data_IF_501508748597
#
_entry.id   IF_501508748597
#
_cell.length_a   1.000
_cell.length_b   1.000
_cell.length_c   1.000
_cell.angle_alpha   90.00
_cell.angle_beta   90.00
_cell.angle_gamma   90.00
#
_symmetry.space_group_name_H-M   'P 1'
#
loop_
_entity.id
_entity.type
_entity.pdbx_description
1 polymer ?
#
# COMPACT_ATOMS: atom_id res chain seq x y z
N UNK A 1 8.06 -6.60 23.53
CA UNK A 1 9.88 -6.48 22.90
C UNK A 1 9.51 -5.72 21.74
N UNK A 2 10.49 -4.47 22.03
CA UNK A 2 10.96 -3.78 20.90
C UNK A 2 11.22 -4.07 19.68
N UNK A 3 10.68 -3.62 18.20
CA UNK A 3 11.29 -3.45 17.25
C UNK A 3 12.02 -2.60 17.16
N UNK A 4 13.50 -3.09 16.66
CA UNK A 4 14.46 -1.83 16.18
C UNK A 4 14.24 -1.51 14.86
N UNK A 5 14.29 -0.15 14.28
CA UNK A 5 13.96 0.44 13.70
C UNK A 5 15.75 0.68 13.06
N UNK A 6 15.27 0.26 11.51
CA UNK A 6 16.87 0.01 10.79
C UNK A 6 16.65 1.69 9.65
N UNK A 7 17.87 2.04 10.06
CA UNK A 7 18.37 3.58 9.39
C UNK A 7 18.90 3.22 7.95
N UNK A 8 18.79 3.95 6.90
CA UNK A 8 18.60 3.75 5.61
C UNK A 8 20.33 3.65 5.45
N UNK A 9 21.14 4.96 5.84
CA UNK A 9 22.09 4.85 5.58
C UNK A 9 23.39 4.05 5.49
N UNK A 10 22.87 2.86 6.12
CA UNK A 10 23.96 2.09 5.69
C UNK A 10 24.33 1.20 5.01
N UNK A 11 23.40 1.44 3.69
CA UNK A 11 23.57 0.50 2.31
C UNK A 11 24.16 0.71 1.25
N UNK A 12 24.63 1.69 1.32
CA UNK A 12 25.11 2.62 0.19
C UNK A 12 26.59 2.74 0.10
N UNK A 13 27.57 2.33 0.67
CA UNK A 13 29.35 2.08 0.73
C UNK A 13 29.39 0.87 0.23
N UNK A 14 30.46 0.93 -1.00
CA UNK A 14 31.24 -0.74 -1.27
C UNK A 14 30.78 -1.26 -2.48
N UNK A 15 30.68 -0.94 -3.42
CA UNK A 15 30.40 -1.65 -4.80
C UNK A 15 31.45 -2.83 -4.87
N UNK A 16 30.93 -3.77 -5.03
CA UNK A 16 32.08 -5.40 -6.11
C UNK A 16 30.86 -6.76 -5.77
N UNK A 17 30.19 -6.91 -7.09
CA UNK A 17 30.04 -7.89 -7.67
C UNK A 17 30.26 -9.52 -7.56
N UNK A 18 29.50 -10.57 -7.02
CA UNK A 18 29.52 -11.48 -7.22
C UNK A 18 28.20 -12.61 -6.14
N UNK A 19 27.51 -13.01 -6.42
CA UNK A 19 27.16 -14.84 -6.57
C UNK A 19 26.47 -15.39 -7.24
N UNK A 20 26.41 -16.23 -7.80
CA UNK A 20 25.85 -17.13 -9.50
C UNK A 20 24.13 -17.86 -8.65
N UNK A 21 24.02 -18.19 -9.81
CA UNK A 21 22.66 -19.12 -10.30
C UNK A 21 22.47 -20.37 -8.78
N UNK A 22 21.52 -20.56 -8.63
CA UNK A 22 21.26 -22.38 -8.05
C UNK A 22 19.62 -22.39 -8.80
N UNK A 23 19.49 -23.60 -9.51
CA UNK A 23 18.25 -23.54 -9.78
C UNK A 23 17.28 -24.59 -8.86
N UNK A 24 16.16 -23.90 -8.80
CA UNK A 24 15.09 -24.88 -7.63
C UNK A 24 13.93 -24.27 -7.92
N UNK A 25 12.66 -25.65 -8.24
CA UNK A 25 11.46 -25.38 -8.39
C UNK A 25 10.54 -24.54 -8.24
N UNK A 26 9.92 -24.09 -8.70
CA UNK A 26 8.42 -23.23 -8.85
C UNK A 26 7.47 -23.87 -7.42
N UNK A 27 7.02 -23.47 -6.31
CA UNK A 27 6.44 -23.51 -5.56
C UNK A 27 4.93 -22.76 -6.69
N UNK A 28 4.09 -23.52 -6.60
CA UNK A 28 2.77 -23.34 -7.10
C UNK A 28 1.78 -22.95 -5.98
N UNK A 29 0.92 -22.18 -6.11
CA UNK A 29 0.09 -21.14 -5.42
C UNK A 29 0.62 -20.55 -3.45
N UNK A 30 0.80 -19.13 -3.98
CA UNK A 30 1.22 -18.26 -2.88
C UNK A 30 0.17 -16.99 -3.19
N UNK A 31 -0.97 -16.93 -2.26
CA UNK A 31 -2.08 -16.17 -2.62
C UNK A 31 -2.06 -14.44 -2.38
N UNK A 32 -2.30 -13.72 -3.76
CA UNK A 32 -2.59 -12.60 -4.14
C UNK A 32 -2.49 -11.15 -3.49
N UNK A 33 -2.02 -11.17 -2.21
CA UNK A 33 -2.33 -9.79 -1.07
C UNK A 33 -1.03 -9.27 -1.32
N UNK A 34 0.15 -9.50 -1.98
CA UNK A 34 1.76 -8.84 -1.52
C UNK A 34 2.65 -8.44 -2.85
N UNK A 35 2.49 -7.00 -3.04
CA UNK A 35 3.14 -6.09 -3.95
C UNK A 35 3.23 -5.03 -3.76
N UNK A 36 3.78 -4.49 -2.36
CA UNK A 36 4.08 -2.95 -1.86
C UNK A 36 5.53 -3.02 -1.68
N UNK A 37 6.83 -3.77 -2.53
CA UNK A 37 7.97 -3.33 -2.56
C UNK A 37 8.56 -2.62 -3.22
N UNK A 38 8.80 -1.10 -2.95
CA UNK A 38 9.07 -0.03 -4.05
C UNK A 38 11.12 -0.84 -4.23
N UNK A 39 11.39 -1.83 -3.47
CA UNK A 39 12.49 -2.74 -4.50
C UNK A 39 12.59 -4.07 -4.51
N UNK A 40 12.53 -4.00 -6.03
CA UNK A 40 12.67 -5.58 -6.73
C UNK A 40 13.93 -6.24 -6.01
N UNK A 41 13.20 -7.26 -4.93
CA UNK A 41 14.22 -8.35 -3.85
C UNK A 41 13.57 -9.47 -5.06
N UNK A 42 14.39 -9.77 -5.60
CA UNK A 42 14.30 -11.25 -6.29
C UNK A 42 14.26 -12.54 -5.51
N UNK A 43 14.45 -12.49 -3.97
CA UNK A 43 14.58 -13.36 -3.05
C UNK A 43 13.45 -13.23 -2.32
N UNK A 44 12.09 -13.70 -2.24
CA UNK A 44 11.39 -13.30 -1.25
C UNK A 44 11.16 -14.43 -0.37
N UNK A 45 11.79 -13.91 1.39
CA UNK A 45 11.76 -14.47 2.15
C UNK A 45 10.59 -14.27 2.96
N UNK A 46 10.23 -15.22 3.31
CA UNK A 46 8.57 -14.90 3.99
C UNK A 46 8.86 -14.71 5.22
N UNK A 47 8.67 -13.23 5.82
CA UNK A 47 8.63 -12.92 7.09
C UNK A 47 7.77 -11.43 7.27
N UNK A 48 7.46 -12.04 8.64
CA UNK A 48 6.98 -10.74 9.71
C UNK A 48 6.57 -9.28 9.33
N UNK A 49 4.59 -9.20 9.40
CA UNK A 49 4.92 -7.97 9.00
C UNK A 49 5.66 -6.56 8.85
N UNK A 50 6.25 -5.96 8.27
CA UNK A 50 7.37 -5.20 8.18
C UNK A 50 6.71 -3.62 7.79
N UNK A 51 7.26 -2.64 9.02
CA UNK A 51 6.63 -1.43 8.69
C UNK A 51 7.66 -0.87 8.24
N UNK A 52 7.60 0.34 7.17
CA UNK A 52 8.28 1.21 6.81
C UNK A 52 7.82 2.78 7.17
N UNK A 53 9.03 3.63 7.71
CA UNK A 53 8.60 4.98 7.52
C UNK A 53 9.66 5.64 7.25
N UNK A 54 9.06 7.16 6.37
CA UNK A 54 9.53 8.05 5.69
C UNK A 54 9.23 9.39 5.63
N UNK A 55 9.85 10.45 5.96
CA UNK A 55 9.51 11.99 5.70
C UNK A 55 9.56 12.40 4.16
N UNK A 56 8.98 12.60 3.47
CA UNK A 56 8.28 12.95 2.21
C UNK A 56 7.68 14.63 2.44
N UNK A 57 8.18 15.11 1.07
CA UNK A 57 7.03 16.51 0.71
C UNK A 57 6.09 16.26 0.25
N UNK A 58 4.55 16.07 0.38
CA UNK A 58 3.62 16.22 -0.38
C UNK A 58 3.27 17.59 -0.34
N UNK A 59 2.81 18.07 -2.04
CA UNK A 59 2.19 18.97 -2.37
C UNK A 59 3.34 20.48 -1.43
N UNK A 60 4.02 20.72 -1.11
CA UNK A 60 4.89 21.80 -0.55
C UNK A 60 5.29 21.42 1.27
N UNK A 61 4.58 20.46 1.65
CA UNK A 61 4.41 20.25 3.44
C UNK A 61 5.26 19.32 3.63
N UNK A 62 6.33 19.05 4.52
CA UNK A 62 6.68 18.29 5.05
C UNK A 62 5.82 16.92 6.07
N UNK A 63 5.38 15.61 5.24
CA UNK A 63 4.77 14.41 5.76
C UNK A 63 5.37 12.88 6.11
N UNK A 64 5.29 12.80 6.91
CA UNK A 64 5.65 11.35 7.48
C UNK A 64 4.64 10.17 6.89
N UNK A 65 5.09 9.61 6.17
CA UNK A 65 4.18 8.30 5.78
C UNK A 65 4.87 7.21 6.69
N UNK A 66 3.99 6.20 7.05
CA UNK A 66 4.23 5.51 7.93
C UNK A 66 3.22 3.66 7.12
N UNK A 67 4.31 3.06 6.17
CA UNK A 67 3.67 1.98 5.45
C UNK A 67 3.49 0.60 6.42
N UNK A 68 2.83 -0.13 6.08
CA UNK A 68 2.83 -1.32 6.57
C UNK A 68 2.30 -2.34 5.28
N UNK A 69 3.47 -3.00 5.16
CA UNK A 69 4.02 -4.03 4.57
C UNK A 69 3.49 -5.50 5.13
N UNK A 70 1.91 -5.50 5.01
CA UNK A 70 1.36 -7.11 5.41
C UNK A 70 1.53 -8.47 4.45
N UNK A 71 2.44 -8.92 4.48
CA UNK A 71 2.58 -10.41 4.04
C UNK A 71 1.49 -10.71 4.49
N UNK A 72 1.06 -11.85 3.55
CA UNK A 72 -0.31 -12.25 3.13
C UNK A 72 -0.63 -13.65 4.25
N UNK A 73 0.08 -13.68 5.60
CA UNK A 73 0.11 -14.53 6.56
C UNK A 73 -0.30 -14.39 7.85
N UNK A 74 -1.09 -13.11 7.90
CA UNK A 74 -1.92 -13.16 8.92
C UNK A 74 -3.38 -14.00 9.39
N UNK A 75 -3.17 -15.48 9.62
CA UNK A 75 -3.26 -16.34 10.14
C UNK A 75 -4.28 -15.97 10.97
N UNK A 76 -4.26 -15.08 12.02
CA UNK A 76 -5.28 -14.37 12.75
C UNK A 76 -6.11 -13.12 12.33
N UNK A 77 -7.20 -12.96 12.37
CA UNK A 77 -8.12 -12.09 12.29
C UNK A 77 -8.14 -11.17 12.81
N UNK A 78 -7.54 -10.96 13.92
CA UNK A 78 -7.97 -9.81 15.14
C UNK A 78 -7.01 -8.77 15.02
N UNK A 79 -5.72 -9.34 14.41
CA UNK A 79 -4.00 -8.60 13.84
C UNK A 79 -4.85 -7.89 13.08
N UNK A 80 -4.98 -8.42 12.31
CA UNK A 80 -5.40 -7.68 10.71
C UNK A 80 -6.39 -6.69 10.92
N UNK A 81 -7.83 -7.23 11.09
CA UNK A 81 -8.65 -6.24 11.80
C UNK A 81 -8.30 -4.82 12.67
N UNK A 82 -7.17 -4.93 13.38
CA UNK A 82 -6.61 -4.15 14.28
C UNK A 82 -5.43 -3.39 13.19
N UNK A 83 -4.96 -3.84 11.84
CA UNK A 83 -4.31 -2.99 11.15
C UNK A 83 -5.24 -2.15 10.09
N UNK A 84 -6.44 -3.04 10.00
CA UNK A 84 -7.71 -2.33 8.95
C UNK A 84 -7.83 -1.47 9.67
N UNK A 85 -8.60 -1.33 11.45
CA UNK A 85 -8.83 0.11 12.19
C UNK A 85 -7.96 1.07 12.01
N UNK A 86 -6.82 0.71 12.22
CA UNK A 86 -5.85 1.86 12.57
C UNK A 86 -5.22 2.64 10.88
N UNK A 87 -5.31 1.51 10.32
CA UNK A 87 -4.60 2.09 8.36
C UNK A 87 -5.46 3.82 8.36
N UNK A 88 -4.90 4.84 7.67
CA UNK A 88 -5.91 5.62 7.30
C UNK A 88 -6.24 5.94 5.92
N UNK A 89 -5.38 5.06 4.87
CA UNK A 89 -5.40 4.30 3.49
C UNK A 89 -5.11 2.97 3.08
N UNK A 90 -5.61 2.81 1.98
CA UNK A 90 -5.64 1.66 1.09
C UNK A 90 -5.07 1.34 0.17
N UNK A 91 -4.05 0.35 -0.15
CA UNK A 91 -3.29 0.12 -1.48
C UNK A 91 -3.72 -0.91 -1.91
N UNK A 92 -4.84 -1.09 -2.69
CA UNK A 92 -5.37 -2.90 -2.77
C UNK A 92 -4.58 -3.37 -4.23
N UNK A 93 -3.29 -4.06 -4.42
CA UNK A 93 -2.69 -4.29 -5.34
C UNK A 93 -3.08 -5.69 -5.88
N UNK A 94 -3.06 -5.44 -7.24
CA UNK A 94 -3.37 -7.09 -7.67
C UNK A 94 -2.31 -7.16 -8.80
N UNK A 95 -1.76 -8.45 -9.90
CA UNK A 95 -0.71 -8.53 -10.31
C UNK A 95 -1.82 -8.73 -11.81
N UNK A 96 -1.58 -7.53 -12.88
CA UNK A 96 -2.04 -7.80 -14.48
C UNK A 96 -2.10 -9.02 -15.02
N UNK A 97 -1.12 -9.64 -14.47
CA UNK A 97 -0.95 -10.90 -15.43
C UNK A 97 -1.45 -12.14 -14.71
N UNK A 98 -2.57 -12.19 -13.25
CA UNK A 98 -3.40 -13.10 -12.54
C UNK A 98 -4.33 -12.66 -12.22
N UNK A 99 -5.38 -13.37 -13.17
CA UNK A 99 -6.98 -12.99 -12.99
C UNK A 99 -7.08 -12.94 -10.78
N UNK A 100 -6.52 -14.53 -10.75
CA UNK A 100 -7.17 -14.80 -8.90
C UNK A 100 -6.62 -13.64 -8.11
N UNK A 101 -5.71 -12.60 -8.39
CA UNK A 101 -5.32 -11.23 -8.01
C UNK A 101 -6.49 -10.44 -7.87
N UNK A 102 -6.47 -10.14 -9.12
CA UNK A 102 -7.39 -9.44 -9.18
C UNK A 102 -8.88 -9.70 -8.62
N UNK A 103 -9.71 -10.84 -8.68
CA UNK A 103 -10.44 -11.53 -7.95
C UNK A 103 -10.96 -11.23 -6.52
N UNK A 104 -9.99 -11.71 -6.26
CA UNK A 104 -9.73 -11.62 -4.59
C UNK A 104 -9.68 -10.05 -3.90
N UNK A 105 -9.40 -9.21 -4.57
CA UNK A 105 -9.55 -7.35 -4.37
C UNK A 105 -11.16 -6.87 -3.87
N UNK A 106 -11.95 -7.44 -4.61
CA UNK A 106 -12.84 -7.68 -3.50
C UNK A 106 -13.13 -8.05 -2.21
N UNK A 107 -12.84 -9.08 -2.38
CA UNK A 107 -13.21 -9.14 -0.29
C UNK A 107 -12.08 -9.30 0.71
N UNK A 108 -10.90 -8.63 -0.42
CA UNK A 108 -10.03 -7.33 0.40
C UNK A 108 -10.66 -6.16 0.88
N UNK A 109 -11.39 -5.59 0.01
CA UNK A 109 -11.98 -4.10 0.09
C UNK A 109 -13.22 -4.30 1.03
N UNK A 110 -14.13 -5.72 0.92
CA UNK A 110 -15.32 -5.86 1.55
C UNK A 110 -14.78 -6.09 3.42
N UNK A 111 -13.81 -6.75 3.48
CA UNK A 111 -13.21 -6.77 4.75
C UNK A 111 -12.92 -5.59 5.23
N UNK A 112 -12.19 -4.56 4.26
CA UNK A 112 -11.83 -2.91 5.32
C UNK A 112 -13.33 -2.29 5.55
N UNK A 113 -13.91 -2.61 4.53
CA UNK A 113 -15.39 -1.48 4.59
C UNK A 113 -15.69 -2.15 5.82
N UNK A 114 -16.16 -3.35 6.12
CA UNK A 114 -17.03 -3.86 7.43
C UNK A 114 -15.92 -3.39 8.84
N UNK A 115 -15.10 -3.77 8.56
CA UNK A 115 -13.93 -3.15 9.86
C UNK A 115 -13.78 -1.55 10.28
N UNK A 116 -13.93 -1.02 8.94
CA UNK A 116 -14.04 0.48 8.99
C UNK A 116 -15.38 0.82 9.22
N UNK A 117 -16.15 0.51 9.09
CA UNK A 117 -18.08 0.72 9.08
C UNK A 117 -18.16 2.41 7.91
N UNK A 118 -17.02 2.20 6.56
CA UNK A 118 -17.34 3.57 6.70
C UNK A 118 -16.43 3.38 4.69
N UNK A 119 -17.62 4.00 3.78
CA UNK A 119 -17.64 3.39 2.54
C UNK A 119 -17.00 3.97 1.94
N UNK A 120 -16.64 5.28 2.34
CA UNK A 120 -15.70 6.67 1.93
C UNK A 120 -13.83 6.22 2.30
N UNK A 121 -13.83 5.22 2.68
CA UNK A 121 -12.43 5.11 3.03
C UNK A 121 -11.53 5.33 2.06
N UNK A 122 -10.10 6.22 2.05
CA UNK A 122 -9.18 6.50 0.79
C UNK A 122 -8.99 4.95 0.67
N UNK A 123 -8.73 4.78 -0.45
CA UNK A 123 -8.74 3.78 -1.14
C UNK A 123 -8.21 3.70 -2.81
N UNK A 124 -7.26 3.26 -3.21
CA UNK A 124 -6.43 3.00 -4.38
C UNK A 124 -6.73 1.59 -5.08
N UNK A 125 -7.36 1.47 -6.15
CA UNK A 125 -6.76 -0.08 -6.69
C UNK A 125 -5.18 0.48 -7.65
N UNK A 126 -5.08 -0.68 -7.91
CA UNK A 126 -3.49 -0.88 -8.14
C UNK A 126 -3.04 -2.07 -8.72
N UNK A 127 -2.66 -1.79 -10.29
CA UNK A 127 -2.57 -3.05 -11.21
C UNK A 127 -1.05 -2.99 -11.27
N UNK A 128 -0.38 -3.97 -10.52
CA UNK A 128 1.46 -4.11 -10.22
C UNK A 128 1.59 -5.14 -11.72
N UNK A 129 2.92 -4.98 -11.73
CA UNK A 129 3.32 -5.67 -13.01
C UNK A 129 3.03 -5.30 -14.80
N UNK A 130 2.76 -4.12 -14.77
CA UNK A 130 2.46 -3.44 -16.15
C UNK A 130 4.13 -3.33 -17.32
N UNK A 131 4.92 -3.88 -16.26
CA UNK A 131 6.04 -4.70 -17.42
C UNK A 131 5.89 -5.79 -18.14
N UNK A 132 5.02 -6.28 -17.75
CA UNK A 132 4.63 -7.73 -18.11
C UNK A 132 3.47 -7.94 -19.26
N UNK A 133 3.34 -7.05 -20.05
CA UNK A 133 2.34 -6.28 -20.86
C UNK A 133 1.72 -7.69 -21.64
N UNK A 134 2.74 -8.36 -22.51
CA UNK A 134 2.77 -9.45 -22.85
C UNK A 134 2.09 -11.00 -22.09
N UNK A 135 2.24 -10.98 -20.95
CA UNK A 135 1.57 -11.85 -20.16
C UNK A 135 0.39 -11.32 -19.45
N UNK A 136 -0.01 -9.94 -19.59
CA UNK A 136 -1.66 -9.24 -19.27
C UNK A 136 -2.96 -10.70 -19.60
N UNK A 137 -3.78 -10.31 -18.27
CA UNK A 137 -4.77 -11.58 -18.07
C UNK A 137 -5.99 -10.60 -17.56
N UNK A 138 -5.80 -9.65 -17.10
CA UNK A 138 -6.69 -8.40 -16.59
C UNK A 138 -6.63 -7.25 -17.47
N UNK A 139 -7.44 -7.09 -18.25
CA UNK A 139 -7.89 -5.91 -19.01
C UNK A 139 -7.55 -4.51 -18.22
N UNK A 140 -7.61 -3.25 -19.00
CA UNK A 140 -6.95 -2.23 -18.64
C UNK A 140 -8.89 -1.85 -18.11
N UNK A 141 -9.16 -1.91 -19.22
CA UNK A 141 -10.76 -2.20 -18.90
C UNK A 141 -11.75 -2.49 -17.95
N UNK A 142 -11.54 -3.37 -18.21
CA UNK A 142 -12.04 -4.64 -16.53
C UNK A 142 -11.71 -4.10 -15.15
N UNK A 143 -10.19 -3.81 -15.21
CA UNK A 143 -9.78 -3.19 -13.53
C UNK A 143 -10.68 -1.30 -13.85
N UNK A 144 -10.42 -0.64 -14.86
CA UNK A 144 -11.24 0.66 -14.53
C UNK A 144 -12.80 0.50 -14.26
N UNK A 145 -13.58 -0.07 -15.25
CA UNK A 145 -15.11 -0.97 -14.53
C UNK A 145 -14.79 -1.02 -13.23
N UNK A 146 -14.21 -1.89 -12.51
CA UNK A 146 -14.02 -2.30 -11.17
C UNK A 146 -13.90 -1.15 -10.15
N UNK A 147 -12.93 0.16 -10.60
CA UNK A 147 -12.76 1.25 -9.72
C UNK A 147 -13.57 2.33 -9.79
N UNK A 148 -14.54 2.04 -10.93
CA UNK A 148 -15.48 3.34 -11.70
C UNK A 148 -17.09 2.68 -10.32
N UNK A 149 -16.99 1.45 -10.69
CA UNK A 149 -17.90 0.98 -9.70
C UNK A 149 -17.75 1.33 -7.79
N UNK A 150 -16.72 1.63 -7.68
CA UNK A 150 -16.19 1.01 -6.29
C UNK A 150 -16.03 2.90 -5.76
N UNK A 151 -16.43 3.76 -6.63
CA UNK A 151 -15.56 4.78 -7.01
C UNK A 151 -14.02 5.63 -6.22
N UNK A 152 -13.54 4.74 -7.02
CA UNK A 152 -12.10 4.91 -6.18
C UNK A 152 -11.29 4.90 -8.03
N UNK A 153 -9.69 5.78 -7.45
CA UNK A 153 -8.78 5.79 -8.49
C UNK A 153 -8.46 4.23 -9.03
N UNK A 154 -8.13 4.22 -10.28
CA UNK A 154 -7.06 3.24 -10.59
C UNK A 154 -6.04 3.56 -11.28
N UNK A 155 -5.21 2.84 -10.91
CA UNK A 155 -3.15 2.86 -11.78
C UNK A 155 -2.63 1.71 -11.61
N UNK A 156 -2.12 1.63 -12.62
CA UNK A 156 -1.04 0.47 -13.10
C UNK A 156 0.45 1.10 -12.53
N UNK A 157 1.12 0.51 -12.04
CA UNK A 157 2.50 0.40 -11.60
C UNK A 157 3.21 -0.44 -12.07
N UNK A 158 4.76 -0.86 -12.16
CA UNK A 158 5.57 -1.70 -12.53
C UNK A 158 6.38 -1.35 -11.15
N UNK A 159 6.70 -2.32 -10.11
CA UNK A 159 8.04 -2.45 -8.89
C UNK A 159 8.79 -2.34 -9.51
N UNK A 160 9.26 -3.12 -11.26
CA UNK A 160 10.32 -3.53 -11.58
C UNK A 160 11.22 -2.19 -12.49
N UNK A 161 10.28 -1.51 -12.95
CA UNK A 161 10.90 -0.24 -13.69
C UNK A 161 10.41 1.08 -12.57
N UNK A 162 9.62 0.66 -11.50
CA UNK A 162 9.32 2.03 -10.50
C UNK A 162 8.66 3.07 -11.66
N UNK A 163 7.91 2.77 -12.47
CA UNK A 163 6.68 3.13 -13.26
C UNK A 163 5.02 3.36 -12.16
N UNK A 164 5.09 4.64 -11.96
CA UNK A 164 3.89 4.85 -10.83
C UNK A 164 3.98 4.46 -9.83
N UNK A 165 5.19 4.00 -9.06
CA UNK A 165 5.16 3.65 -7.67
C UNK A 165 4.97 5.21 -6.83
N UNK A 166 5.65 5.34 -7.15
CA UNK A 166 5.56 7.20 -6.10
C UNK A 166 4.28 7.68 -6.22
N UNK A 167 3.58 7.83 -7.70
CA UNK A 167 2.27 8.48 -8.23
C UNK A 167 1.21 7.84 -7.14
N UNK A 168 1.58 6.34 -6.80
CA UNK A 168 0.30 5.89 -6.10
C UNK A 168 0.14 5.96 -4.80
N UNK A 169 1.45 6.19 -3.97
CA UNK A 169 1.54 6.63 -2.33
C UNK A 169 1.35 7.89 -2.28
N UNK A 170 1.73 9.03 -3.28
CA UNK A 170 1.33 10.55 -3.25
C UNK A 170 -0.18 10.68 -3.76
N UNK A 171 -0.88 10.02 -4.17
CA UNK A 171 -2.38 9.94 -4.32
C UNK A 171 -2.95 9.50 -3.26
N UNK A 172 -3.19 8.53 -2.74
CA UNK A 172 -3.35 7.87 -1.63
C UNK A 172 -2.91 8.85 -0.37
N UNK A 173 -1.85 9.63 -0.32
CA UNK A 173 -1.67 10.42 0.95
C UNK A 173 -2.60 11.72 0.36
N UNK A 174 -2.83 12.02 -0.54
CA UNK A 174 -3.65 13.18 -0.88
C UNK A 174 -5.29 12.97 -0.62
N UNK A 175 -5.72 11.95 -0.93
CA UNK A 175 -6.79 11.30 -0.52
C UNK A 175 -7.01 11.32 1.20
N UNK A 176 -6.46 11.23 2.11
CA UNK A 176 -5.94 10.80 3.38
C UNK A 176 -5.63 12.13 3.76
N UNK A 177 -5.50 13.09 3.38
CA UNK A 177 -5.37 14.10 3.65
C UNK A 177 -6.81 14.99 3.32
N UNK A 178 -7.24 15.44 2.37
CA UNK A 178 -8.45 15.43 1.89
C UNK A 178 -9.56 15.03 3.15
N UNK A 179 -9.54 14.00 3.50
CA UNK A 179 -10.79 13.65 4.54
C UNK A 179 -10.26 13.47 5.86
N UNK A 180 -9.12 13.75 6.37
CA UNK A 180 -8.63 14.49 7.91
C UNK A 180 -9.42 15.60 7.47
N UNK A 181 -9.23 16.58 6.62
CA UNK A 181 -9.65 17.72 6.74
C UNK A 181 -11.11 17.90 6.59
N UNK A 182 -12.00 16.82 5.89
CA UNK A 182 -13.28 17.20 6.48
C UNK A 182 -13.69 16.62 7.53
N UNK A 183 -13.11 15.41 8.36
CA UNK A 183 -13.53 15.27 9.57
C UNK A 183 -13.44 16.47 10.61
N UNK A 184 -12.56 17.60 10.16
CA UNK A 184 -12.16 18.47 11.41
C UNK A 184 -13.03 19.90 10.50
N UNK A 185 -13.99 19.74 9.93
CA UNK A 185 -14.84 20.78 9.33
C UNK A 185 -16.24 20.37 10.29
N UNK A 186 -16.35 19.05 10.41
CA UNK A 186 -17.52 18.80 10.86
C UNK A 186 -17.48 18.99 12.58
N UNK A 187 -16.67 18.96 13.24
CA UNK A 187 -15.98 18.50 14.59
C UNK A 187 -16.16 19.66 15.67
N UNK A 188 -15.63 20.79 14.76
CA UNK A 188 -15.24 22.21 15.61
C UNK A 188 -16.42 23.21 15.97
N UNK A 189 -16.71 23.00 17.16
CA UNK A 189 -16.83 24.27 18.00
C UNK A 189 -15.59 24.80 18.25
N UNK A 190 -15.28 25.75 18.39
CA UNK A 190 -13.91 26.79 18.90
C UNK A 190 -13.12 26.42 20.13
N UNK A 191 -12.13 25.47 19.92
CA UNK A 191 -10.75 25.68 21.19
C UNK A 191 -10.09 24.36 20.79
N UNK A 192 -10.23 23.56 20.32
CA UNK A 192 -8.88 22.31 20.18
C UNK A 192 -8.47 22.33 18.82
N UNK A 193 -8.36 23.28 17.68
CA UNK A 193 -8.10 23.21 17.12
C UNK A 193 -6.91 23.17 16.29
N UNK A 194 -5.78 23.62 16.99
CA UNK A 194 -4.13 24.34 16.86
C UNK A 194 -3.31 22.47 17.51
N UNK A 195 -3.81 21.66 17.87
CA UNK A 195 -2.93 20.84 18.34
C UNK A 195 -3.11 19.35 17.08
N UNK A 196 -4.57 19.28 16.91
CA UNK A 196 -5.39 18.52 15.61
C UNK A 196 -4.71 18.74 14.32
N UNK A 197 -4.31 20.07 13.56
CA UNK A 197 -4.39 20.29 13.01
C UNK A 197 -2.45 20.03 12.64
N UNK A 198 -2.21 20.20 13.31
CA UNK A 198 -0.46 20.00 13.46
C UNK A 198 -0.52 18.52 13.12
N UNK A 199 -0.86 17.83 14.19
CA UNK A 199 -1.23 15.72 14.14
C UNK A 199 -1.54 15.83 12.68
N UNK A 200 -2.68 16.63 12.04
CA UNK A 200 -2.85 16.04 10.32
C UNK A 200 -2.09 16.37 9.89
N UNK A 201 -0.99 17.22 9.97
CA UNK A 201 0.06 17.68 8.82
C UNK A 201 1.48 16.74 9.25
N UNK A 202 1.37 16.12 10.44
CA UNK A 202 2.74 15.33 10.19
C UNK A 202 2.77 13.53 9.95
N UNK A 203 1.54 13.14 9.78
CA UNK A 203 1.51 11.78 9.40
C UNK A 203 0.46 11.13 8.73
N UNK A 204 0.66 10.22 7.78
CA UNK A 204 -0.24 9.26 6.79
C UNK A 204 0.38 7.62 7.57
N UNK A 205 -0.59 6.79 7.98
CA UNK A 205 -0.84 5.50 7.87
C UNK A 205 -1.15 4.76 6.69
N UNK A 206 -0.47 3.86 6.03
CA UNK A 206 -1.11 3.68 4.88
C UNK A 206 -0.93 2.29 4.90
N UNK A 207 -1.78 1.23 4.85
CA UNK A 207 -1.97 -0.35 4.47
C UNK A 207 -1.68 -0.76 2.80
#
# INVERSE_FOLDING_TARGET
MAGESKNLETVWADGEPALTMNHLSTPRSINTYAYLLVTFVEDYEPTKADSYRKKVVLDGEEVQIDILDTAGQEDYAAIRDNYFRSGEGFLCVFSITELESFAATADFREQILRVKEDENVPFLLVGNKSDLEDKRQVSVEEAKNRADQWNVNYVETSAKTRANVDKVFFDLMREIRARKMEDSKEKNGKKKRKSLAKRIRERCCIL
#
